data_IF_644058392562
#
_entry.id   IF_644058392562
#
_cell.length_a   1.000
_cell.length_b   1.000
_cell.length_c   1.000
_cell.angle_alpha   90.00
_cell.angle_beta   90.00
_cell.angle_gamma   90.00
#
_symmetry.space_group_name_H-M   'P 1'
#
loop_
_entity.id
_entity.type
_entity.pdbx_description
1 polymer ?
#
# COMPACT_ATOMS: atom_id res chain seq x y z
N UNK A 1 3.27 30.25 98.92
CA UNK A 1 4.14 30.49 97.69
C UNK A 1 4.18 28.96 96.53
N UNK A 2 3.19 29.20 95.91
CA UNK A 2 3.63 28.33 94.71
C UNK A 2 4.07 28.36 93.92
N UNK A 3 5.28 27.89 93.11
CA UNK A 3 5.74 27.90 91.94
C UNK A 3 4.96 27.24 90.68
N UNK A 4 4.40 28.35 90.10
CA UNK A 4 4.16 27.98 88.24
C UNK A 4 5.28 27.21 87.87
N UNK A 5 4.78 26.18 86.88
CA UNK A 5 5.81 25.06 85.92
C UNK A 5 6.22 26.21 84.85
N UNK A 6 7.47 26.64 84.63
CA UNK A 6 7.70 27.12 83.25
C UNK A 6 7.19 26.13 82.35
N UNK A 7 6.34 26.79 81.15
CA UNK A 7 6.07 26.08 79.78
C UNK A 7 7.63 25.34 79.44
N UNK A 8 6.89 24.37 78.81
CA UNK A 8 8.08 22.89 77.94
C UNK A 8 8.82 23.74 76.99
N UNK A 9 9.64 24.00 76.92
CA UNK A 9 10.07 25.39 75.44
C UNK A 9 10.62 23.89 74.58
N UNK A 10 10.73 22.75 75.19
CA UNK A 10 11.01 21.97 73.98
C UNK A 10 10.03 21.10 73.07
N UNK A 11 8.49 21.18 73.52
CA UNK A 11 7.59 20.85 73.21
C UNK A 11 6.98 21.98 72.20
N UNK A 12 7.60 23.33 72.77
CA UNK A 12 6.92 24.51 71.22
C UNK A 12 8.29 24.24 70.01
N UNK A 13 8.90 24.20 70.54
CA UNK A 13 10.25 24.00 69.31
C UNK A 13 9.68 22.64 68.18
N UNK A 14 9.72 21.41 69.10
CA UNK A 14 8.85 20.15 68.15
C UNK A 14 7.71 20.25 67.50
N UNK A 15 6.84 21.21 67.82
CA UNK A 15 5.75 21.22 66.94
C UNK A 15 6.22 22.58 65.58
N UNK A 16 6.38 23.57 66.03
CA UNK A 16 6.73 24.14 65.43
C UNK A 16 7.31 24.54 63.68
N UNK A 17 8.99 23.26 64.20
CA UNK A 17 10.05 23.99 62.97
C UNK A 17 10.17 22.29 62.81
N UNK A 18 9.23 21.15 63.09
CA UNK A 18 9.04 20.13 62.52
C UNK A 18 8.03 19.42 61.41
N UNK A 19 6.80 20.20 62.49
CA UNK A 19 5.77 19.75 62.07
C UNK A 19 5.39 20.65 60.19
N UNK A 20 5.64 21.55 59.65
CA UNK A 20 5.79 21.82 58.76
C UNK A 20 6.38 20.69 57.52
N UNK A 21 7.77 20.07 58.03
CA UNK A 21 8.50 19.72 56.85
C UNK A 21 7.57 18.30 56.95
N UNK A 22 7.10 17.79 57.05
CA UNK A 22 6.35 16.69 57.21
C UNK A 22 5.28 16.61 56.10
N UNK A 23 4.52 17.24 56.38
CA UNK A 23 3.12 18.33 55.60
C UNK A 23 4.03 18.60 54.38
N UNK A 24 4.54 19.00 54.24
CA UNK A 24 5.44 19.51 52.58
C UNK A 24 6.00 18.23 51.90
N UNK A 25 6.49 17.04 52.86
CA UNK A 25 6.81 15.75 51.84
C UNK A 25 5.58 15.13 51.35
N UNK A 26 4.62 15.15 52.47
CA UNK A 26 3.28 14.21 52.15
C UNK A 26 2.61 15.06 50.68
N UNK A 27 2.80 16.32 51.09
CA UNK A 27 2.03 17.56 49.50
C UNK A 27 2.87 16.85 48.71
N UNK A 28 4.30 16.70 48.28
CA UNK A 28 5.31 16.49 47.35
C UNK A 28 5.13 14.45 46.84
N UNK A 29 4.87 13.97 47.47
CA UNK A 29 4.61 12.53 47.12
C UNK A 29 2.80 12.46 46.60
N UNK A 30 1.90 13.27 46.77
CA UNK A 30 1.00 13.65 46.25
C UNK A 30 1.05 14.23 45.32
N UNK A 31 1.81 15.03 44.87
CA UNK A 31 2.36 16.20 43.65
C UNK A 31 2.81 14.88 42.60
N UNK A 32 3.86 14.50 42.99
CA UNK A 32 4.35 13.29 42.29
C UNK A 32 3.77 11.93 41.88
N UNK A 33 2.68 11.61 42.66
CA UNK A 33 1.80 10.26 42.16
C UNK A 33 0.51 10.84 41.09
N UNK A 34 0.18 11.51 41.18
CA UNK A 34 -0.93 13.00 40.18
C UNK A 34 0.35 13.31 39.14
N UNK A 35 1.21 13.43 38.79
CA UNK A 35 2.08 13.82 37.65
C UNK A 35 2.39 12.08 37.15
N UNK A 36 2.58 11.44 37.46
CA UNK A 36 2.73 9.85 37.06
C UNK A 36 1.31 9.09 36.65
N UNK A 37 0.48 9.40 37.28
CA UNK A 37 -1.12 8.95 36.72
C UNK A 37 -1.35 9.86 35.13
N UNK A 38 -0.88 11.07 35.55
CA UNK A 38 -1.51 12.33 34.09
C UNK A 38 -0.83 11.47 32.98
N UNK A 39 0.55 10.98 33.24
CA UNK A 39 1.34 11.15 32.26
C UNK A 39 1.17 9.98 32.10
N UNK A 40 0.63 8.53 32.36
CA UNK A 40 0.56 7.66 32.37
C UNK A 40 -0.90 7.60 31.42
N UNK A 41 -2.02 8.29 31.89
CA UNK A 41 -2.89 8.66 31.20
C UNK A 41 -2.89 9.18 30.03
N UNK A 42 -1.89 10.37 29.83
CA UNK A 42 -1.81 10.48 28.26
C UNK A 42 -1.39 9.83 27.16
N UNK A 43 0.11 8.95 28.03
CA UNK A 43 0.45 7.88 27.09
C UNK A 43 -0.64 6.86 26.74
N UNK A 44 -1.62 6.52 27.72
CA UNK A 44 -2.24 5.23 27.14
C UNK A 44 -3.53 5.99 26.37
N UNK A 45 -4.42 7.43 26.52
CA UNK A 45 -4.45 8.41 25.36
C UNK A 45 -4.25 8.05 24.20
N UNK A 46 -2.99 8.61 24.17
CA UNK A 46 -2.32 8.40 22.94
C UNK A 46 -1.83 7.20 21.72
N UNK A 47 -1.98 6.44 22.98
CA UNK A 47 -1.86 4.84 22.04
C UNK A 47 -3.56 4.66 21.72
N UNK A 48 -4.71 5.51 21.95
CA UNK A 48 -5.84 4.51 21.18
C UNK A 48 -6.13 5.77 20.12
N UNK A 49 -5.17 6.39 19.70
CA UNK A 49 -5.99 7.33 18.91
C UNK A 49 -5.75 6.67 17.02
N UNK A 50 -5.19 5.76 16.73
CA UNK A 50 -5.07 5.17 15.35
C UNK A 50 -6.39 4.16 15.34
N UNK A 51 -7.36 4.35 16.25
CA UNK A 51 -8.44 3.42 16.25
C UNK A 51 -9.65 4.17 15.49
N UNK A 52 -9.17 5.39 14.55
CA UNK A 52 -10.54 5.91 13.38
C UNK A 52 -10.43 6.05 12.30
N UNK A 53 -9.93 4.86 12.07
CA UNK A 53 -9.95 4.63 10.06
C UNK A 53 -11.77 4.53 9.74
N UNK A 54 -11.99 5.87 8.92
CA UNK A 54 -13.33 5.81 8.85
C UNK A 54 -12.89 5.03 7.46
N UNK A 55 -13.66 3.41 7.17
CA UNK A 55 -13.77 2.97 5.99
C UNK A 55 -15.00 3.84 5.12
N UNK A 56 -14.53 4.83 4.21
CA UNK A 56 -15.89 5.32 3.13
C UNK A 56 -16.14 3.89 1.91
N UNK A 57 -17.62 2.99 2.28
CA UNK A 57 -17.58 2.48 1.08
C UNK A 57 -18.52 3.41 0.12
N UNK A 58 -17.71 3.11 -1.17
CA UNK A 58 -18.70 3.42 -1.93
C UNK A 58 -19.14 2.38 -2.71
N UNK A 59 -20.73 1.94 -2.77
CA UNK A 59 -21.38 0.92 -3.35
C UNK A 59 -22.29 1.62 -4.46
N UNK A 60 -21.10 0.85 -5.81
CA UNK A 60 -21.52 1.43 -7.19
C UNK A 60 -22.69 0.39 -7.36
N UNK A 61 -24.04 0.95 -6.94
CA UNK A 61 -24.90 0.19 -8.13
C UNK A 61 -24.97 -0.05 -9.32
N UNK A 62 -25.29 -1.02 -9.64
CA UNK A 62 -24.95 -1.31 -11.49
C UNK A 62 -27.29 -1.56 -11.44
N UNK A 63 -27.59 -0.64 -12.17
CA UNK A 63 -28.89 -0.15 -12.44
C UNK A 63 -29.39 -1.64 -13.17
N UNK A 64 -28.48 -2.14 -14.20
CA UNK A 64 -28.88 -3.43 -15.02
C UNK A 64 -29.03 -4.64 -14.50
N UNK A 65 -28.68 -5.00 -13.37
CA UNK A 65 -28.30 -6.29 -13.19
C UNK A 65 -29.12 -6.66 -11.57
N UNK A 66 -28.85 -5.12 -10.89
CA UNK A 66 -29.67 -5.40 -9.53
C UNK A 66 -28.82 -6.54 -8.60
N UNK A 67 -27.40 -6.94 -9.49
CA UNK A 67 -26.09 -7.66 -8.33
C UNK A 67 -25.41 -6.75 -7.61
N UNK A 68 -25.18 -7.02 -6.16
CA UNK A 68 -24.41 -6.25 -5.33
C UNK A 68 -23.04 -6.43 -5.69
N UNK A 69 -22.22 -6.42 -6.65
CA UNK A 69 -21.16 -6.39 -7.00
C UNK A 69 -20.05 -5.67 -5.65
N UNK A 70 -19.66 -6.32 -4.83
CA UNK A 70 -18.81 -5.86 -3.77
C UNK A 70 -17.87 -5.38 -4.49
N UNK A 71 -17.61 -3.85 -4.93
CA UNK A 71 -16.78 -3.65 -5.24
C UNK A 71 -16.19 -3.37 -4.15
N UNK A 72 -14.59 -3.96 -3.87
CA UNK A 72 -13.63 -4.02 -2.92
C UNK A 72 -13.73 -2.51 -2.66
N UNK A 73 -13.78 -2.13 -1.43
CA UNK A 73 -13.50 -0.41 -0.96
C UNK A 73 -11.98 -0.34 -1.67
N UNK A 74 -12.31 0.58 -2.05
CA UNK A 74 -10.63 1.33 -2.41
C UNK A 74 -10.28 1.81 -1.09
N UNK A 75 -9.44 1.79 -0.36
CA UNK A 75 -9.24 2.10 1.17
C UNK A 75 -8.74 3.41 0.69
N UNK A 76 -8.86 4.59 1.07
CA UNK A 76 -8.26 5.63 1.03
C UNK A 76 -7.23 5.43 1.97
N UNK A 77 -5.71 4.50 0.98
CA UNK A 77 -5.04 4.43 2.23
C UNK A 77 -4.56 5.54 1.88
N UNK A 78 -3.89 5.97 3.49
CA UNK A 78 -2.97 7.12 3.01
C UNK A 78 -1.47 6.69 2.77
N UNK A 79 -1.36 6.32 1.08
CA UNK A 79 0.07 6.13 0.70
C UNK A 79 0.74 7.32 1.08
N UNK A 80 2.10 6.48 1.62
CA UNK A 80 3.30 7.93 1.03
C UNK A 80 2.93 8.12 -0.33
N UNK A 81 3.55 9.34 -0.34
CA UNK A 81 3.50 9.84 -2.22
C UNK A 81 4.75 8.86 -2.64
N UNK A 82 5.38 8.29 -2.47
CA UNK A 82 6.36 6.97 -3.13
C UNK A 82 5.71 5.95 -3.23
N UNK A 83 4.76 5.15 -2.17
CA UNK A 83 3.79 3.98 -2.50
C UNK A 83 2.97 4.51 -3.28
N UNK A 84 2.59 5.21 -3.86
CA UNK A 84 1.70 5.83 -4.53
C UNK A 84 2.14 5.95 -6.10
N UNK A 85 3.46 6.23 -6.52
CA UNK A 85 4.19 6.62 -7.63
C UNK A 85 4.29 5.24 -7.75
N UNK A 86 4.77 3.89 -7.03
CA UNK A 86 5.40 2.90 -7.22
C UNK A 86 3.59 1.82 -7.89
N UNK A 87 2.36 2.06 -6.87
CA UNK A 87 1.53 1.57 -8.00
C UNK A 87 1.38 2.07 -9.07
N UNK A 88 1.18 3.41 -9.42
CA UNK A 88 0.81 3.83 -10.79
C UNK A 88 1.58 3.44 -11.90
N UNK A 89 3.09 2.80 -11.42
CA UNK A 89 4.08 2.21 -12.02
C UNK A 89 3.64 0.84 -12.68
N UNK A 90 3.23 0.15 -11.74
CA UNK A 90 3.16 -1.22 -11.39
C UNK A 90 2.24 -1.50 -12.66
N UNK A 91 0.40 -0.16 -11.90
CA UNK A 91 -0.76 -0.85 -12.48
C UNK A 91 -0.58 -0.39 -14.67
N UNK A 92 0.47 0.78 -14.67
CA UNK A 92 0.54 1.20 -15.92
C UNK A 92 1.59 -0.06 -16.80
N UNK A 93 2.49 -0.25 -16.14
CA UNK A 93 3.32 -1.78 -16.63
C UNK A 93 2.30 -2.74 -16.82
N UNK A 94 1.83 -3.34 -15.87
CA UNK A 94 0.50 -4.42 -16.40
C UNK A 94 0.08 -4.65 -17.03
N UNK A 95 -0.88 -3.30 -17.01
CA UNK A 95 -1.65 -2.94 -18.41
C UNK A 95 -1.51 -2.69 -19.32
N UNK A 96 -0.05 -2.33 -19.67
CA UNK A 96 0.72 -2.20 -20.88
C UNK A 96 1.06 -3.83 -21.44
N UNK A 97 1.10 -4.24 -20.46
CA UNK A 97 2.28 -5.96 -20.78
C UNK A 97 0.87 -7.16 -21.12
N UNK A 98 -0.49 -6.92 -20.38
CA UNK A 98 -1.12 -7.30 -20.57
C UNK A 98 -2.57 -7.30 -21.57
N UNK A 99 -2.60 -6.55 -21.76
CA UNK A 99 -3.57 -5.85 -23.25
C UNK A 99 -2.96 -6.34 -24.33
N UNK A 100 -4.20 -7.05 -25.28
CA UNK A 100 -3.76 -7.51 -26.59
C UNK A 100 -5.17 -6.70 -27.31
N UNK A 101 -4.30 -5.42 -28.13
CA UNK A 101 -4.73 -5.15 -29.34
C UNK A 101 -3.96 -4.74 -29.98
N UNK A 102 -3.90 -5.05 -31.63
CA UNK A 102 -2.75 -4.91 -32.78
C UNK A 102 -2.90 -3.74 -32.81
N UNK A 103 -3.92 -2.69 -32.72
CA UNK A 103 -4.08 -1.33 -32.94
C UNK A 103 -2.63 -0.32 -32.68
N UNK A 104 -2.83 -0.36 -31.41
CA UNK A 104 -1.37 0.04 -30.30
C UNK A 104 -0.35 -1.01 -29.92
N UNK A 105 -0.31 -2.34 -30.10
CA UNK A 105 0.11 -3.36 -29.32
C UNK A 105 1.82 -2.86 -29.29
N UNK A 106 2.35 -2.46 -30.84
CA UNK A 106 4.24 -2.02 -30.85
C UNK A 106 4.35 -1.49 -29.65
N UNK A 107 3.35 -0.31 -30.18
CA UNK A 107 3.94 0.68 -28.83
C UNK A 107 3.78 1.01 -27.58
N UNK A 108 2.84 -0.66 -26.83
CA UNK A 108 2.87 -0.98 -25.98
C UNK A 108 3.94 -1.78 -25.52
N UNK A 109 3.98 -2.92 -25.93
CA UNK A 109 5.18 -4.01 -26.03
C UNK A 109 6.58 -2.97 -26.28
N UNK A 110 6.84 -2.02 -26.68
CA UNK A 110 8.10 -1.41 -27.06
C UNK A 110 7.75 -0.48 -25.60
N UNK A 111 7.28 -0.15 -24.78
CA UNK A 111 6.86 0.62 -23.69
C UNK A 111 6.88 -0.43 -22.70
N UNK A 112 6.50 -1.69 -22.73
CA UNK A 112 7.15 -2.41 -21.74
C UNK A 112 8.14 -2.75 -21.90
N UNK A 113 9.14 -2.95 -22.89
CA UNK A 113 10.50 -3.39 -23.24
C UNK A 113 11.18 -2.16 -22.19
N UNK A 114 10.87 -0.72 -22.95
CA UNK A 114 11.77 0.00 -22.36
C UNK A 114 11.79 0.09 -20.50
N UNK A 115 10.70 -0.53 -19.82
CA UNK A 115 10.49 -0.56 -18.65
C UNK A 115 11.40 -2.10 -18.52
N UNK A 116 11.56 -2.50 -18.81
CA UNK A 116 11.76 -4.27 -18.49
C UNK A 116 13.26 -4.57 -18.38
N UNK A 117 13.58 -5.60 -17.49
CA UNK A 117 15.33 -5.81 -17.86
C UNK A 117 15.39 -7.30 -17.46
N UNK A 118 16.54 -8.02 -17.52
CA UNK A 118 16.42 -9.15 -17.27
C UNK A 118 15.06 -10.13 -18.09
N UNK A 119 15.25 -10.85 -16.74
CA UNK A 119 13.86 -12.28 -17.05
C UNK A 119 12.70 -11.72 -17.44
N UNK A 120 12.19 -10.27 -17.12
CA UNK A 120 11.05 -9.75 -17.80
C UNK A 120 11.03 -9.68 -19.07
N UNK A 121 12.01 -8.60 -19.52
CA UNK A 121 12.48 -8.48 -20.74
C UNK A 121 12.40 -9.61 -21.90
N UNK A 122 13.23 -10.90 -21.35
CA UNK A 122 13.38 -12.03 -22.11
C UNK A 122 12.02 -12.71 -22.54
N UNK A 123 11.84 -12.61 -21.44
CA UNK A 123 10.14 -14.00 -21.28
C UNK A 123 9.33 -12.66 -22.14
N UNK A 124 9.38 -11.69 -22.13
CA UNK A 124 8.25 -10.86 -23.46
C UNK A 124 8.98 -11.16 -24.51
N UNK A 125 10.30 -10.82 -25.00
CA UNK A 125 10.20 -11.12 -26.10
C UNK A 125 10.26 -12.40 -26.63
N UNK A 126 10.54 -13.40 -25.62
CA UNK A 126 9.93 -14.83 -26.29
C UNK A 126 8.63 -15.05 -26.93
N UNK A 127 8.17 -14.77 -25.81
CA UNK A 127 6.22 -14.39 -25.75
C UNK A 127 6.06 -14.20 -27.47
N UNK A 128 6.79 -12.95 -27.71
CA UNK A 128 6.34 -12.11 -29.06
C UNK A 128 7.54 -12.65 -30.36
N UNK A 129 7.82 -13.76 -29.44
CA UNK A 129 8.70 -14.18 -31.17
C UNK A 129 7.52 -15.19 -31.96
N UNK A 130 7.57 -15.11 -33.48
CA UNK A 130 6.72 -15.54 -33.95
C UNK A 130 7.32 -17.50 -34.24
N UNK A 131 8.13 -17.73 -32.76
CA UNK A 131 8.50 -19.13 -33.83
C UNK A 131 8.42 -19.56 -32.07
N UNK A 132 7.30 -18.81 -31.20
CA UNK A 132 7.12 -19.75 -29.67
C UNK A 132 5.71 -20.23 -30.46
N UNK A 133 5.53 -21.16 -29.56
CA UNK A 133 4.03 -21.66 -29.81
C UNK A 133 2.51 -21.03 -29.11
N UNK A 134 3.21 -19.96 -28.40
CA UNK A 134 1.89 -19.56 -27.01
C UNK A 134 2.46 -17.79 -28.19
N UNK A 135 2.30 -17.98 -28.96
CA UNK A 135 2.52 -16.20 -29.75
C UNK A 135 1.76 -15.41 -29.72
N UNK A 136 0.94 -14.18 -29.45
CA UNK A 136 -0.33 -14.12 -29.05
C UNK A 136 -1.17 -13.84 -30.36
N UNK A 137 -0.26 -13.52 -31.73
CA UNK A 137 -1.05 -13.33 -32.61
C UNK A 137 -1.60 -14.67 -33.09
N UNK A 138 -0.79 -15.79 -32.92
CA UNK A 138 -1.37 -17.64 -33.48
C UNK A 138 -3.08 -17.44 -32.08
N UNK A 139 -2.43 -17.41 -31.13
CA UNK A 139 -3.39 -17.95 -29.92
C UNK A 139 -4.87 -17.13 -30.05
N UNK A 140 -4.49 -15.86 -30.48
CA UNK A 140 -5.81 -15.05 -30.38
C UNK A 140 -6.20 -14.78 -31.33
N UNK A 141 -5.68 -14.73 -32.36
CA UNK A 141 -6.45 -13.97 -33.82
C UNK A 141 -5.71 -12.54 -33.92
N UNK A 142 -5.70 -12.15 -34.82
CA UNK A 142 -5.72 -10.43 -35.05
C UNK A 142 -6.74 -9.80 -35.04
N UNK A 143 -8.26 -10.02 -34.95
CA UNK A 143 -9.04 -9.69 -34.49
C UNK A 143 -9.41 -9.73 -33.16
N UNK A 144 -8.93 -10.34 -32.48
CA UNK A 144 -9.36 -10.34 -30.83
C UNK A 144 -8.80 -9.15 -29.95
N UNK A 145 -9.17 -8.68 -29.28
CA UNK A 145 -9.04 -7.64 -28.02
C UNK A 145 -8.75 -8.69 -26.60
N UNK A 146 -7.99 -8.00 -25.56
CA UNK A 146 -7.79 -8.20 -24.51
C UNK A 146 -7.88 -7.30 -23.32
N UNK A 147 -8.95 -6.67 -23.25
CA UNK A 147 -8.79 -5.64 -22.02
C UNK A 147 -8.45 -5.95 -20.66
N UNK A 148 -7.79 -5.40 -19.90
CA UNK A 148 -7.06 -5.64 -18.31
C UNK A 148 -8.10 -4.53 -17.51
N UNK A 149 -8.23 -5.21 -16.09
CA UNK A 149 -8.57 -4.05 -15.28
C UNK A 149 -8.25 -4.63 -14.25
N UNK A 150 -7.62 -3.56 -13.63
CA UNK A 150 -6.53 -3.90 -12.37
C UNK A 150 -7.30 -4.19 -11.07
N UNK A 151 -7.24 -4.76 -10.13
CA UNK A 151 -7.91 -5.26 -8.78
C UNK A 151 -7.58 -4.89 -7.84
N UNK A 152 -6.13 -4.97 -7.98
CA UNK A 152 -5.21 -4.15 -6.64
C UNK A 152 -4.09 -4.40 -6.65
N UNK A 153 -3.31 -3.75 -5.87
CA UNK A 153 -1.40 -3.63 -6.22
C UNK A 153 -1.60 -3.76 -4.34
N UNK A 154 -0.69 -5.44 -4.13
CA UNK A 154 -0.08 -5.33 -3.01
C UNK A 154 1.37 -5.69 -2.99
N UNK A 155 2.00 -4.57 -2.37
CA UNK A 155 3.52 -4.58 -2.41
C UNK A 155 3.90 -5.76 -1.28
N UNK A 156 4.38 -6.79 -1.52
CA UNK A 156 4.72 -7.94 -0.36
C UNK A 156 6.23 -7.68 0.41
N UNK A 157 6.87 -7.58 -0.70
CA UNK A 157 8.55 -6.42 0.47
C UNK A 157 9.11 -5.41 -1.03
N UNK A 158 10.14 -4.95 -0.60
CA UNK A 158 10.94 -4.40 -0.96
C UNK A 158 11.19 -4.60 -2.34
N UNK A 159 10.93 -3.80 -3.56
CA UNK A 159 10.90 -4.50 -5.11
C UNK A 159 10.05 -5.45 -5.51
N UNK A 160 9.50 -6.55 -4.49
CA UNK A 160 7.74 -7.14 -4.96
C UNK A 160 6.57 -6.61 -4.59
N UNK A 161 6.08 -6.55 -5.48
CA UNK A 161 4.63 -6.77 -5.77
C UNK A 161 3.87 -7.83 -6.47
N UNK A 162 2.27 -7.87 -5.78
CA UNK A 162 1.32 -8.15 -6.34
C UNK A 162 0.11 -7.65 -7.01
N UNK A 163 -0.02 -7.87 -8.17
CA UNK A 163 -0.46 -7.31 -8.86
C UNK A 163 -2.05 -8.46 -9.60
N UNK A 164 -3.26 -8.00 -9.01
CA UNK A 164 -4.43 -8.42 -9.24
C UNK A 164 -5.44 -8.00 -10.64
N UNK A 165 -5.66 -9.03 -11.05
CA UNK A 165 -6.67 -8.26 -12.42
C UNK A 165 -7.71 -9.25 -13.15
N UNK A 166 -8.15 -8.78 -13.98
CA UNK A 166 -8.85 -9.82 -14.63
C UNK A 166 -8.24 -9.45 -16.16
N UNK A 167 -8.60 -10.07 -16.99
CA UNK A 167 -8.54 -10.25 -18.37
C UNK A 167 -9.77 -10.79 -19.08
N UNK A 168 -10.65 -9.76 -19.80
CA UNK A 168 -11.68 -9.71 -20.42
C UNK A 168 -11.11 -10.15 -22.40
N UNK A 169 -11.24 -11.67 -22.52
CA UNK A 169 -11.16 -12.02 -24.31
C UNK A 169 -12.42 -11.55 -25.01
N UNK A 170 -12.27 -10.35 -26.26
CA UNK A 170 -13.18 -10.61 -27.09
C UNK A 170 -12.77 -10.64 -28.48
N UNK A 171 -13.59 -11.58 -28.92
CA UNK A 171 -13.70 -11.76 -30.51
C UNK A 171 -15.23 -11.01 -31.07
N UNK A 172 -14.90 -10.57 -32.04
CA UNK A 172 -15.34 -9.79 -33.45
C UNK A 172 -16.73 -10.66 -33.65
N UNK A 173 -16.38 -11.76 -33.83
CA UNK A 173 -17.27 -12.82 -34.15
C UNK A 173 -17.48 -13.98 -33.38
N UNK A 174 -17.59 -13.67 -32.10
CA UNK A 174 -17.81 -14.72 -30.88
C UNK A 174 -18.81 -13.53 -29.71
N UNK A 175 -19.97 -13.64 -29.71
CA UNK A 175 -20.94 -13.02 -29.07
C UNK A 175 -20.18 -13.29 -27.62
N UNK A 176 -19.79 -14.59 -26.86
CA UNK A 176 -19.30 -14.57 -26.17
C UNK A 176 -17.83 -14.11 -25.35
N UNK A 177 -17.98 -13.08 -24.09
CA UNK A 177 -16.89 -12.37 -23.61
C UNK A 177 -15.94 -13.55 -22.23
N UNK A 178 -15.10 -13.46 -22.60
CA UNK A 178 -14.49 -14.63 -21.53
C UNK A 178 -13.96 -14.01 -20.65
N UNK A 179 -13.61 -13.52 -19.28
CA UNK A 179 -13.17 -13.30 -18.54
C UNK A 179 -12.62 -13.79 -17.30
N UNK A 180 -11.68 -13.52 -17.11
CA UNK A 180 -10.67 -14.69 -15.98
C UNK A 180 -9.76 -13.89 -15.36
N UNK A 181 -9.89 -14.01 -13.93
CA UNK A 181 -9.02 -13.66 -12.95
C UNK A 181 -7.62 -14.13 -12.35
N UNK A 182 -6.76 -13.33 -12.49
CA UNK A 182 -4.92 -13.54 -12.54
C UNK A 182 -4.06 -12.47 -11.40
N UNK A 183 -2.89 -13.37 -11.49
CA UNK A 183 -2.04 -12.28 -9.96
C UNK A 183 -0.68 -12.14 -10.78
N UNK A 184 -0.59 -10.93 -10.96
CA UNK A 184 0.62 -10.70 -11.57
C UNK A 184 1.68 -10.68 -10.43
N UNK A 185 3.19 -11.73 -9.99
CA UNK A 185 3.92 -11.19 -9.25
C UNK A 185 5.56 -10.61 -9.78
N UNK A 186 5.59 -9.34 -9.62
CA UNK A 186 6.36 -8.36 -10.18
C UNK A 186 7.50 -8.02 -9.40
N UNK A 187 9.03 -8.48 -9.62
CA UNK A 187 10.24 -7.68 -9.24
C UNK A 187 10.48 -6.65 -10.01
N UNK A 188 10.61 -5.81 -8.80
CA UNK A 188 10.54 -4.02 -9.94
C UNK A 188 12.04 -3.58 -8.84
N UNK A 189 12.26 -2.65 -9.55
CA UNK A 189 13.56 -1.44 -9.24
C UNK A 189 13.59 -0.03 -9.70
N UNK A 190 14.57 0.45 -9.02
CA UNK A 190 14.36 1.87 -9.30
C UNK A 190 15.85 2.30 -9.83
N UNK A 191 15.64 2.75 -11.29
CA UNK A 191 17.39 3.18 -12.04
C UNK A 191 17.49 4.55 -12.64
N UNK A 192 17.38 5.47 -11.98
CA UNK A 192 17.38 6.68 -12.50
C UNK A 192 18.73 7.33 -13.32
N UNK A 193 19.18 6.37 -12.96
CA UNK A 193 21.35 6.82 -13.68
C UNK A 193 21.44 6.35 -14.96
N UNK A 194 20.39 5.38 -15.42
CA UNK A 194 20.69 4.65 -16.60
C UNK A 194 20.56 5.63 -18.26
N UNK A 195 19.20 6.86 -17.89
CA UNK A 195 19.13 7.20 -19.15
C UNK A 195 19.66 8.21 -19.52
N UNK A 196 20.13 7.84 -20.50
CA UNK A 196 20.88 9.13 -21.74
C UNK A 196 20.47 10.05 -22.35
N UNK A 197 19.51 9.74 -22.96
CA UNK A 197 18.26 10.74 -23.44
C UNK A 197 17.07 11.28 -22.62
N UNK A 198 17.26 12.74 -22.37
CA UNK A 198 16.38 13.47 -22.11
C UNK A 198 14.44 13.29 -22.49
N UNK A 199 14.16 12.53 -23.38
CA UNK A 199 12.72 11.58 -23.41
C UNK A 199 12.57 10.62 -22.96
N UNK A 200 13.53 9.74 -22.52
CA UNK A 200 13.42 8.66 -21.99
C UNK A 200 13.08 8.99 -20.39
N UNK A 201 14.26 10.15 -19.96
CA UNK A 201 14.44 10.70 -18.77
C UNK A 201 12.34 11.10 -18.87
N UNK A 202 11.92 11.60 -19.28
CA UNK A 202 10.59 12.11 -19.48
C UNK A 202 9.80 11.30 -18.99
N UNK A 203 9.80 10.19 -19.76
CA UNK A 203 8.75 8.88 -20.19
C UNK A 203 8.90 7.91 -18.82
N UNK A 204 10.35 8.13 -18.05
CA UNK A 204 10.25 7.22 -16.71
C UNK A 204 11.12 8.32 -15.81
N UNK A 205 10.89 9.20 -15.52
CA UNK A 205 11.65 10.22 -14.52
C UNK A 205 12.64 9.19 -13.35
N UNK A 206 11.92 8.14 -13.44
CA UNK A 206 12.46 7.63 -11.81
C UNK A 206 13.12 6.19 -12.12
N UNK A 207 13.12 5.99 -13.82
CA UNK A 207 14.31 4.54 -14.05
C UNK A 207 13.60 3.89 -13.12
N UNK A 208 12.03 3.39 -13.54
CA UNK A 208 11.11 2.04 -12.87
C UNK A 208 11.59 1.04 -13.99
N UNK A 209 11.91 -0.06 -13.47
CA UNK A 209 12.56 -1.13 -14.29
C UNK A 209 11.96 -2.49 -13.65
N UNK A 210 11.30 -3.33 -14.19
CA UNK A 210 10.58 -4.41 -14.00
C UNK A 210 11.57 -5.71 -14.49
N UNK A 211 12.40 -6.16 -13.49
CA UNK A 211 13.29 -7.32 -13.47
C UNK A 211 12.80 -8.88 -13.73
N UNK A 212 11.87 -8.98 -12.97
CA UNK A 212 11.16 -10.69 -13.25
C UNK A 212 9.47 -10.20 -13.13
N UNK A 213 9.04 -10.97 -13.79
CA UNK A 213 7.45 -10.86 -14.34
C UNK A 213 6.97 -12.47 -14.38
N UNK A 214 6.00 -12.59 -13.64
CA UNK A 214 5.28 -13.83 -13.45
C UNK A 214 3.64 -13.79 -12.98
N UNK A 215 3.15 -14.49 -14.21
CA UNK A 215 1.31 -14.46 -14.04
C UNK A 215 1.15 -15.85 -13.53
N UNK A 216 0.09 -16.19 -12.81
CA UNK A 216 -0.51 -17.50 -12.46
C UNK A 216 -2.07 -16.76 -12.45
N UNK A 217 -2.80 -18.06 -12.71
CA UNK A 217 -4.33 -17.61 -13.03
C UNK A 217 -5.02 -17.90 -11.39
N UNK A 218 -6.12 -16.97 -11.42
CA UNK A 218 -6.29 -16.94 -9.82
C UNK A 218 -7.36 -18.09 -10.22
N UNK A 219 -7.11 -19.53 -9.21
CA UNK A 219 -8.61 -20.31 -9.60
C UNK A 219 -9.11 -19.68 -8.25
N UNK A 220 -10.50 -19.45 -8.29
CA UNK A 220 -11.49 -19.45 -7.45
C UNK A 220 -11.86 -20.39 -6.78
N UNK A 221 -11.97 -20.88 -5.60
CA UNK A 221 -12.53 -22.69 -5.14
C UNK A 221 -13.60 -21.80 -4.64
N UNK A 222 -14.34 -22.78 -5.43
CA UNK A 222 -16.10 -22.55 -5.01
C UNK A 222 -15.97 -23.14 -3.15
#
# INVERSE_FOLDING_TARGET
MTSSPAPDRDAFEADFIYGPRRRERFAWFVAAAGVLVGVTGMVAGASLFPLKSTETFVVVVDKETGEMDRVAAVQALTLSESDAIIQANLVAYVDDRETYDLTDGEQRINSVLDRSDGDAARTLRDLWSSTNEDYPITVYGRDAKIEVVIKSVNQIERGVAQVRFTRTLRRPRDTRTVTRSYVATVGYDFQPETRQRLQDVWANPLGFVVTSYRVDAETLEN
#
